data_IF_483126494508
#
_entry.id   IF_483126494508
#
_cell.length_a   1.000
_cell.length_b   1.000
_cell.length_c   1.000
_cell.angle_alpha   90.00
_cell.angle_beta   90.00
_cell.angle_gamma   90.00
#
_symmetry.space_group_name_H-M   'P 1'
#
loop_
_entity.id
_entity.type
_entity.pdbx_description
1 polymer ?
#
# COMPACT_ATOMS: atom_id res chain seq x y z
N UNK A 1 5.35 14.99 10.81
CA UNK A 1 5.19 16.46 11.56
C UNK A 1 3.80 17.43 10.91
N UNK A 2 3.27 17.73 11.80
CA UNK A 2 2.00 18.75 11.43
C UNK A 2 2.24 19.84 12.29
N UNK A 3 1.96 20.88 11.67
CA UNK A 3 3.06 22.29 12.15
C UNK A 3 1.21 22.93 12.48
N UNK A 4 0.94 23.83 13.56
CA UNK A 4 0.26 24.59 14.25
C UNK A 4 0.41 25.86 13.80
N UNK A 5 -0.42 26.66 13.16
CA UNK A 5 0.56 28.03 13.75
C UNK A 5 -0.61 29.04 13.45
N UNK A 6 -0.77 30.43 13.98
CA UNK A 6 -1.58 32.00 13.74
C UNK A 6 -0.78 32.61 12.58
N UNK A 7 -0.16 31.67 12.12
CA UNK A 7 0.65 32.71 10.95
C UNK A 7 1.15 31.82 9.49
N UNK A 8 0.14 32.04 8.28
CA UNK A 8 0.07 31.46 7.08
C UNK A 8 1.33 31.23 6.56
N UNK A 9 2.28 32.88 6.70
CA UNK A 9 3.67 33.23 6.20
C UNK A 9 4.65 32.00 6.65
N UNK A 10 4.09 31.21 7.61
CA UNK A 10 5.21 30.27 8.30
C UNK A 10 5.09 28.76 6.98
N UNK A 11 3.91 28.79 6.50
CA UNK A 11 3.64 27.63 5.45
C UNK A 11 4.80 27.54 4.48
N UNK A 12 5.35 28.84 4.16
CA UNK A 12 6.40 28.93 2.71
C UNK A 12 7.84 28.38 3.18
N UNK A 13 8.14 28.71 4.75
CA UNK A 13 9.22 28.38 5.39
C UNK A 13 9.34 27.06 5.87
N UNK A 14 8.45 26.22 5.49
CA UNK A 14 8.52 24.88 5.77
C UNK A 14 8.51 23.74 4.65
N UNK A 15 8.72 24.44 3.82
CA UNK A 15 9.07 24.19 2.33
C UNK A 15 10.29 23.00 2.21
N UNK A 16 11.18 23.46 3.24
CA UNK A 16 12.34 22.33 3.20
C UNK A 16 12.32 21.42 4.16
N UNK A 17 11.18 21.54 5.09
CA UNK A 17 11.64 20.05 6.17
C UNK A 17 10.21 19.04 5.59
N UNK A 18 9.63 19.49 4.80
CA UNK A 18 8.56 18.82 3.91
C UNK A 18 7.32 18.16 5.42
N UNK A 19 7.01 19.21 5.76
CA UNK A 19 5.88 18.71 6.82
C UNK A 19 5.17 18.06 6.00
N UNK A 20 4.02 16.88 7.29
CA UNK A 20 3.15 16.33 6.82
C UNK A 20 1.69 17.18 6.22
N UNK A 21 1.71 18.29 7.26
CA UNK A 21 0.28 19.09 7.29
C UNK A 21 0.53 20.31 7.83
N UNK A 22 -0.10 21.86 7.65
CA UNK A 22 -0.12 23.33 8.59
C UNK A 22 -1.30 23.28 8.53
N UNK A 23 -1.76 23.60 10.11
CA UNK A 23 -2.94 24.16 10.20
C UNK A 23 -2.95 25.32 11.02
N UNK A 24 -3.86 26.27 10.35
CA UNK A 24 -3.84 27.50 10.89
C UNK A 24 -4.94 27.62 12.10
N UNK A 25 -4.27 28.34 12.75
CA UNK A 25 -5.78 28.73 13.65
C UNK A 25 -6.34 29.69 13.87
N UNK A 26 -7.85 29.72 14.41
CA UNK A 26 -8.42 28.63 15.09
C UNK A 26 -8.47 27.57 14.56
N UNK A 27 -8.61 26.39 14.87
CA UNK A 27 -8.79 24.90 14.76
C UNK A 27 -10.06 24.26 14.52
N UNK A 28 -10.59 24.32 13.55
CA UNK A 28 -11.89 23.66 14.01
C UNK A 28 -11.28 21.93 13.87
N UNK A 29 -12.67 21.30 14.95
CA UNK A 29 -12.60 20.03 15.72
C UNK A 29 -12.78 19.03 14.54
N UNK A 30 -13.57 19.09 13.48
CA UNK A 30 -13.48 17.86 12.49
C UNK A 30 -12.50 18.12 11.68
N UNK A 31 -12.07 19.56 11.35
CA UNK A 31 -10.38 19.61 10.61
C UNK A 31 -9.44 18.98 10.93
N UNK A 32 -9.45 18.92 12.35
CA UNK A 32 -8.37 18.66 13.13
C UNK A 32 -8.39 16.89 13.61
N UNK A 33 -9.50 16.31 13.88
CA UNK A 33 -9.93 15.36 13.51
C UNK A 33 -9.47 14.53 12.32
N UNK A 34 -10.32 14.75 11.03
CA UNK A 34 -9.73 14.11 10.19
C UNK A 34 -8.01 14.18 9.22
N UNK A 35 -7.49 15.65 9.53
CA UNK A 35 -5.93 15.25 9.55
C UNK A 35 -5.22 14.52 10.36
N UNK A 36 -5.71 14.39 11.91
CA UNK A 36 -5.56 13.43 12.88
C UNK A 36 -5.72 11.88 12.30
N UNK A 37 -6.96 11.92 11.50
CA UNK A 37 -6.80 10.23 10.87
C UNK A 37 -5.98 10.28 9.47
N UNK A 38 -5.97 10.95 8.70
CA UNK A 38 -4.75 11.20 7.74
C UNK A 38 -3.71 10.98 8.23
N UNK A 39 -2.85 11.63 8.86
CA UNK A 39 -1.68 11.27 9.78
C UNK A 39 -1.66 10.03 10.53
N UNK A 40 -2.36 9.43 11.49
CA UNK A 40 -2.09 8.16 11.75
C UNK A 40 -2.53 7.24 11.13
N UNK A 41 -3.82 7.39 10.34
CA UNK A 41 -3.15 5.99 8.67
C UNK A 41 -2.10 6.04 8.00
N UNK A 42 -1.71 7.07 7.25
CA UNK A 42 -0.75 7.05 6.84
C UNK A 42 1.28 6.23 7.09
N UNK A 43 0.65 6.97 9.18
CA UNK A 43 1.99 6.87 9.67
C UNK A 43 1.69 5.27 10.48
N UNK A 44 0.68 4.55 10.69
CA UNK A 44 0.14 3.45 10.99
C UNK A 44 1.06 1.85 9.78
N UNK A 45 0.23 2.50 8.48
CA UNK A 45 0.54 2.27 6.96
C UNK A 45 1.88 1.55 6.76
N UNK A 46 3.14 2.69 7.24
CA UNK A 46 4.43 3.31 7.40
C UNK A 46 4.66 1.56 8.25
N UNK A 47 4.30 1.98 8.96
CA UNK A 47 5.03 1.27 10.40
C UNK A 47 4.19 -0.62 10.28
N UNK A 48 2.98 -0.54 9.71
CA UNK A 48 2.55 -2.03 9.67
C UNK A 48 3.24 -3.18 9.29
N UNK A 49 3.47 -4.23 9.94
CA UNK A 49 4.25 -5.51 9.45
C UNK A 49 3.65 -6.45 10.23
N UNK A 50 4.58 -7.74 9.97
CA UNK A 50 4.63 -9.21 10.99
C UNK A 50 6.22 -9.21 11.02
N UNK A 51 6.43 -10.05 12.06
CA UNK A 51 7.55 -11.21 12.10
C UNK A 51 6.78 -12.57 12.13
N UNK A 52 7.89 -12.99 11.91
CA UNK A 52 7.62 -14.68 11.13
C UNK A 52 9.00 -14.90 11.43
N UNK A 53 9.95 -16.06 12.47
CA UNK A 53 11.19 -16.11 12.14
C UNK A 53 11.16 -17.46 11.20
N UNK A 54 9.96 -18.06 10.41
CA UNK A 54 10.26 -19.12 9.96
C UNK A 54 10.20 -18.61 8.33
N UNK A 55 10.47 -16.92 8.03
CA UNK A 55 10.24 -16.62 6.95
C UNK A 55 11.73 -15.38 7.07
N UNK A 56 11.40 -15.01 8.10
CA UNK A 56 12.81 -13.69 8.31
C UNK A 56 13.22 -14.06 9.61
N UNK A 57 14.51 -13.14 9.84
CA UNK A 57 14.72 -12.96 11.26
C UNK A 57 14.52 -11.71 11.59
N UNK A 58 13.81 -10.42 10.97
CA UNK A 58 13.36 -9.39 11.26
C UNK A 58 12.29 -8.99 10.93
N UNK A 59 11.20 -8.18 11.23
CA UNK A 59 10.51 -7.62 10.50
C UNK A 59 9.51 -7.10 9.21
N UNK A 60 8.76 -8.20 8.86
CA UNK A 60 8.64 -7.88 7.11
C UNK A 60 7.50 -6.61 7.55
N UNK A 61 7.53 -5.14 6.75
CA UNK A 61 6.96 -4.25 6.41
C UNK A 61 6.46 -4.32 5.83
N UNK A 62 4.51 -4.50 5.34
CA UNK A 62 3.60 -4.68 4.53
C UNK A 62 3.94 -3.79 3.21
N UNK A 63 4.45 -2.45 3.56
CA UNK A 63 4.84 -1.35 2.48
C UNK A 63 6.06 -1.53 1.76
N UNK A 64 6.78 -3.03 2.08
CA UNK A 64 7.92 -2.99 1.43
C UNK A 64 7.45 -4.31 0.31
N UNK A 65 6.36 -4.97 0.43
CA UNK A 65 6.07 -6.00 -0.62
C UNK A 65 5.47 -5.80 -1.75
N UNK A 66 5.35 -5.90 -2.60
CA UNK A 66 5.47 -5.34 -3.95
C UNK A 66 3.77 -6.21 -4.41
N UNK A 67 4.20 -7.24 -4.40
CA UNK A 67 3.17 -8.62 -4.66
C UNK A 67 3.42 -10.10 -3.78
N UNK A 68 2.70 -10.69 -3.77
CA UNK A 68 2.91 -11.99 -3.33
C UNK A 68 2.29 -13.12 -4.55
N UNK A 69 3.46 -14.25 -5.09
CA UNK A 69 3.01 -15.34 -6.21
C UNK A 69 3.21 -16.54 -5.55
N UNK A 70 2.08 -17.40 -6.40
CA UNK A 70 2.24 -19.04 -5.85
C UNK A 70 3.06 -19.56 -7.61
N UNK A 71 3.89 -19.84 -7.26
CA UNK A 71 5.24 -20.01 -8.42
C UNK A 71 5.74 -21.48 -7.81
N UNK A 72 6.29 -22.44 -8.97
CA UNK A 72 6.64 -23.47 -8.78
C UNK A 72 6.53 -24.34 -7.38
N UNK A 73 5.14 -24.40 -6.88
CA UNK A 73 4.77 -25.44 -5.85
C UNK A 73 5.10 -24.20 -4.56
N UNK A 74 5.75 -23.21 -4.54
CA UNK A 74 6.03 -22.39 -3.20
C UNK A 74 5.26 -20.39 -3.31
N UNK A 75 5.16 -20.26 -2.36
CA UNK A 75 4.72 -19.07 -2.16
C UNK A 75 6.00 -18.01 -2.03
N UNK A 76 5.98 -16.99 -3.11
CA UNK A 76 7.12 -16.06 -2.61
C UNK A 76 6.45 -15.00 -2.78
N UNK A 77 6.88 -14.13 -1.45
CA UNK A 77 7.00 -12.65 -1.61
C UNK A 77 7.96 -11.72 -2.29
N UNK A 78 7.58 -10.81 -3.28
CA UNK A 78 8.87 -10.02 -3.57
C UNK A 78 8.72 -8.51 -3.42
N UNK A 79 10.08 -8.28 -3.18
CA UNK A 79 9.69 -6.54 -2.44
C UNK A 79 10.56 -5.67 -3.21
N UNK A 80 10.08 -4.38 -3.04
CA UNK A 80 10.51 -3.17 -3.88
C UNK A 80 11.73 -3.19 -4.39
N UNK A 81 12.77 -3.78 -3.24
CA UNK A 81 14.59 -3.25 -3.49
C UNK A 81 14.80 -4.97 -4.68
N UNK A 82 13.71 -5.58 -5.31
CA UNK A 82 14.31 -6.78 -5.81
C UNK A 82 14.36 -8.08 -4.80
N UNK A 83 14.11 -8.23 -3.89
CA UNK A 83 14.83 -9.03 -2.74
C UNK A 83 13.11 -10.17 -2.70
N UNK A 84 13.86 -11.06 -2.77
CA UNK A 84 12.34 -12.63 -3.31
C UNK A 84 12.78 -13.37 -1.74
N UNK A 85 11.52 -13.78 -0.84
CA UNK A 85 11.49 -14.58 0.25
C UNK A 85 10.54 -15.99 -0.13
N UNK A 86 10.77 -16.80 -0.45
CA UNK A 86 9.55 -18.27 -0.43
C UNK A 86 9.30 -18.46 1.25
N UNK A 87 8.15 -18.69 0.75
CA UNK A 87 7.62 -19.27 2.44
C UNK A 87 7.12 -20.35 1.90
N UNK A 88 6.44 -21.26 3.65
CA UNK A 88 5.87 -22.13 3.56
C UNK A 88 4.21 -22.32 3.28
N UNK A 89 3.80 -20.91 3.57
CA UNK A 89 2.57 -20.73 4.13
C UNK A 89 1.60 -20.53 2.32
N UNK A 90 0.46 -21.34 1.99
CA UNK A 90 -0.30 -20.95 1.11
C UNK A 90 -0.73 -19.59 0.64
N UNK A 91 -0.69 -19.62 -0.75
CA UNK A 91 -1.21 -18.42 -1.27
C UNK A 91 -2.17 -17.67 -0.44
N UNK A 92 -3.45 -19.01 -0.07
CA UNK A 92 -4.67 -18.28 0.53
C UNK A 92 -4.72 -17.69 2.07
N UNK A 93 -3.13 -18.00 2.50
CA UNK A 93 -3.10 -17.50 3.92
C UNK A 93 -2.36 -16.18 3.64
N UNK A 94 -1.84 -15.35 2.79
CA UNK A 94 -1.87 -14.70 2.29
C UNK A 94 -2.49 -13.44 1.50
N UNK A 95 -3.43 -14.04 1.17
CA UNK A 95 -4.64 -13.33 0.91
C UNK A 95 -5.47 -12.94 1.68
N UNK A 96 -6.10 -13.84 3.06
CA UNK A 96 -6.86 -13.43 4.05
C UNK A 96 -5.68 -12.51 5.10
N UNK A 97 -4.34 -12.16 4.82
CA UNK A 97 -3.54 -11.95 5.84
C UNK A 97 -3.37 -10.09 5.45
N UNK A 98 -3.32 -10.14 4.31
CA UNK A 98 -3.00 -8.62 3.34
C UNK A 98 -3.94 -7.87 2.96
N UNK A 99 -5.01 -8.55 2.25
CA UNK A 99 -6.51 -8.00 2.21
C UNK A 99 -6.51 -6.43 3.36
N UNK A 100 -6.84 -6.16 4.34
CA UNK A 100 -6.66 -5.18 5.18
C UNK A 100 -5.72 -4.16 5.09
N UNK A 101 -4.87 -4.93 4.41
CA UNK A 101 -3.66 -3.56 3.92
C UNK A 101 -3.32 -3.37 2.73
N UNK A 102 -3.90 -3.01 2.00
CA UNK A 102 -4.09 -2.58 0.35
C UNK A 102 -3.99 -3.78 -0.41
N UNK A 103 -4.20 -5.14 -0.34
CA UNK A 103 -3.23 -6.30 -1.53
C UNK A 103 -4.93 -6.22 -1.86
N UNK A 104 -4.70 -6.77 -3.22
CA UNK A 104 -5.85 -7.33 -3.77
C UNK A 104 -5.54 -8.76 -4.71
N UNK A 105 -6.24 -9.29 -4.72
CA UNK A 105 -5.92 -10.68 -6.13
C UNK A 105 -6.44 -11.04 -7.46
N UNK A 106 -5.36 -9.87 -8.16
CA UNK A 106 -6.12 -10.11 -10.08
C UNK A 106 -5.99 -11.39 -10.40
N UNK A 107 -5.12 -12.37 -9.92
CA UNK A 107 -4.96 -13.74 -10.60
C UNK A 107 -5.13 -14.63 -9.77
N UNK A 108 -5.48 -15.69 -10.23
CA UNK A 108 -5.26 -17.46 -9.13
C UNK A 108 -4.00 -17.48 -8.55
N UNK A 109 -2.52 -16.60 -9.00
CA UNK A 109 -1.71 -17.04 -8.29
C UNK A 109 -0.79 -15.99 -7.87
N UNK A 110 -1.83 -14.32 -7.44
CA UNK A 110 -1.34 -13.46 -7.55
C UNK A 110 -2.24 -12.88 -6.75
N UNK A 111 -1.14 -11.77 -5.39
CA UNK A 111 -1.90 -11.04 -5.04
C UNK A 111 -0.71 -9.45 -4.76
N UNK A 112 -1.86 -8.82 -5.05
CA UNK A 112 -0.87 -7.78 -5.13
C UNK A 112 -0.89 -6.12 -4.70
N UNK A 113 -0.20 -5.43 -4.13
CA UNK A 113 -0.19 -4.53 -2.87
C UNK A 113 -0.88 -3.03 -4.16
N UNK A 114 -1.77 -2.44 -4.08
CA UNK A 114 -2.74 -1.70 -5.04
C UNK A 114 -2.20 -0.59 -4.69
N UNK A 115 -1.03 -0.05 -3.55
CA UNK A 115 0.13 1.19 -4.05
C UNK A 115 0.76 1.37 -5.12
N UNK A 116 1.39 0.12 -5.58
CA UNK A 116 2.57 -0.20 -6.68
C UNK A 116 1.88 -0.55 -7.61
N UNK A 117 0.59 -0.41 -7.91
CA UNK A 117 -0.16 -0.18 -9.37
C UNK A 117 0.20 1.30 -10.49
N UNK A 118 1.17 0.96 -10.97
CA UNK A 118 1.67 2.22 -12.13
C UNK A 118 0.23 2.37 -13.13
N UNK A 119 -0.59 1.09 -13.48
CA UNK A 119 -1.71 0.70 -14.75
C UNK A 119 -2.52 -0.33 -14.67
N UNK A 120 -3.36 0.04 -15.65
CA UNK A 120 -4.16 -1.24 -16.36
C UNK A 120 -3.70 -1.06 -17.81
N UNK A 121 -3.11 -2.43 -18.61
CA UNK A 121 -3.49 -2.42 -20.13
C UNK A 121 -4.71 -2.10 -20.46
N UNK A 122 -4.64 -1.54 -22.05
CA UNK A 122 -5.89 -0.95 -22.25
C UNK A 122 -6.90 -2.07 -23.03
N UNK A 123 -6.16 -3.13 -23.03
CA UNK A 123 -7.24 -4.60 -23.11
C UNK A 123 -7.28 -4.96 -22.14
N UNK A 124 -7.62 -4.13 -20.92
CA UNK A 124 -7.64 -4.63 -19.51
C UNK A 124 -7.09 -6.07 -19.06
N UNK A 125 -6.35 -6.85 -19.63
CA UNK A 125 -5.70 -8.04 -19.37
C UNK A 125 -4.62 -8.22 -18.49
N UNK A 126 -4.07 -7.05 -17.95
CA UNK A 126 -2.73 -6.95 -17.18
C UNK A 126 -2.65 -5.75 -16.14
N UNK A 127 -1.67 -5.67 -15.26
CA UNK A 127 -1.25 -4.75 -14.41
C UNK A 127 0.03 -4.15 -14.71
N UNK A 128 0.35 -2.98 -14.52
CA UNK A 128 1.86 -2.27 -14.49
C UNK A 128 1.91 -2.60 -13.09
N UNK A 129 2.97 -2.38 -12.95
CA UNK A 129 3.46 -2.18 -11.49
C UNK A 129 4.88 -0.82 -11.46
N UNK A 130 5.01 -0.31 -10.20
CA UNK A 130 5.94 0.72 -10.54
C UNK A 130 7.12 0.12 -10.94
N UNK A 131 8.11 -0.90 -10.77
CA UNK A 131 8.83 -1.16 -11.01
C UNK A 131 8.94 -2.11 -12.25
N UNK A 132 7.87 -1.54 -13.69
CA UNK A 132 7.82 -2.25 -14.66
C UNK A 132 7.19 -3.40 -14.90
N UNK A 133 7.10 -4.54 -14.09
CA UNK A 133 6.39 -5.38 -13.99
C UNK A 133 5.30 -5.61 -14.39
N UNK A 134 4.72 -6.67 -14.96
CA UNK A 134 3.68 -6.67 -15.54
C UNK A 134 3.01 -8.21 -15.03
N UNK A 135 2.00 -7.86 -14.07
CA UNK A 135 1.07 -9.27 -13.90
C UNK A 135 -0.20 -9.32 -14.32
N UNK A 136 -0.83 -10.67 -14.92
CA UNK A 136 -1.53 -11.01 -15.28
C UNK A 136 -3.31 -10.44 -14.63
N UNK A 137 -3.99 -9.73 -15.51
CA UNK A 137 -5.68 -9.47 -14.78
C UNK A 137 -6.88 -10.47 -15.64
N UNK A 138 -7.23 -11.22 -14.61
CA UNK A 138 -7.77 -12.48 -15.43
C UNK A 138 -9.64 -11.58 -15.11
N UNK A 139 -10.17 -12.01 -15.85
CA UNK A 139 -11.94 -11.87 -16.30
C UNK A 139 -12.45 -12.54 -14.81
N UNK A 140 -12.29 -13.06 -14.29
CA UNK A 140 -12.52 -13.65 -12.96
C UNK A 140 -12.51 -12.70 -11.69
N UNK A 141 -11.42 -11.80 -11.83
CA UNK A 141 -10.91 -11.32 -10.79
C UNK A 141 -10.89 -10.02 -10.80
N UNK A 142 -11.28 -9.63 -12.12
CA UNK A 142 -11.25 -8.32 -12.80
C UNK A 142 -11.85 -7.47 -11.78
N UNK A 143 -13.37 -7.76 -12.13
CA UNK A 143 -14.48 -6.86 -11.15
C UNK A 143 -13.77 -6.28 -10.09
N UNK A 144 -13.65 -7.55 -9.07
CA UNK A 144 -13.90 -7.31 -7.40
C UNK A 144 -11.95 -6.40 -7.39
N UNK A 145 -11.70 -6.89 -8.51
CA UNK A 145 -9.69 -6.21 -8.27
C UNK A 145 -9.63 -4.87 -8.43
N UNK A 146 -11.03 -4.45 -9.62
CA UNK A 146 -10.93 -2.96 -10.19
C UNK A 146 -11.68 -1.81 -9.50
N UNK A 147 -12.52 -2.50 -8.44
CA UNK A 147 -13.49 -1.77 -7.66
C UNK A 147 -12.15 -1.56 -6.09
N UNK A 148 -11.92 -2.47 -5.80
CA UNK A 148 -11.18 -2.67 -4.32
C UNK A 148 -9.34 -1.14 -4.88
N UNK A 149 -9.16 -1.05 -6.41
CA UNK A 149 -8.36 -0.54 -6.94
C UNK A 149 -8.56 0.97 -6.41
N UNK A 150 -9.50 1.02 -7.34
CA UNK A 150 -10.34 2.45 -6.77
C UNK A 150 -10.69 2.64 -6.05
N UNK A 151 -11.02 2.07 -4.93
CA UNK A 151 -11.44 2.41 -3.52
C UNK A 151 -9.99 2.75 -2.96
N UNK A 152 -9.10 1.86 -3.50
CA UNK A 152 -7.66 2.72 -2.68
C UNK A 152 -7.12 3.76 -3.14
N UNK A 153 -7.63 4.19 -4.62
CA UNK A 153 -7.14 5.42 -4.87
C UNK A 153 -8.04 6.60 -3.97
N UNK A 154 -9.01 6.33 -3.78
CA UNK A 154 -10.25 7.48 -3.24
C UNK A 154 -9.87 7.82 -1.36
N UNK A 155 -9.15 6.84 -0.76
CA UNK A 155 -8.66 6.67 0.31
C UNK A 155 -7.42 7.35 0.78
N UNK A 156 -6.75 7.32 -0.30
CA UNK A 156 -5.24 8.45 -0.42
C UNK A 156 -5.40 9.67 -0.72
N UNK A 157 -6.48 10.06 -0.82
CA UNK A 157 -6.92 11.68 -1.13
C UNK A 157 -7.32 12.04 0.41
#
# INVERSE_FOLDING_TARGET
IVYISYKTSYAMQLFNVHPYDFLVKPIDENIFNEEMENVLGATFQKYMGFYDSKIAPYKIHYDKILYVEFLNRATVLHFLNGVQIKTSYPLKYWIEKLTEYGFAQPYKCYVVNLKYISGISKDERDLFLSNNEKIPLSKFYKKTFVDNYYRSLFKSL
#
